data_IF_376551786707
#
_entry.id   IF_376551786707
#
_cell.length_a   1.000
_cell.length_b   1.000
_cell.length_c   1.000
_cell.angle_alpha   90.00
_cell.angle_beta   90.00
_cell.angle_gamma   90.00
#
_symmetry.space_group_name_H-M   'P 1'
#
loop_
_entity.id
_entity.type
_entity.pdbx_description
1 polymer ?
#
# COMPACT_ATOMS: atom_id res chain seq x y z
N UNK A 1 -4.29 2.13 12.97
CA UNK A 1 -5.53 3.25 11.93
C UNK A 1 -4.55 3.76 11.91
N UNK A 2 -2.62 3.69 11.05
CA UNK A 2 -2.18 4.51 10.36
C UNK A 2 -1.00 4.37 9.63
N UNK A 3 -1.16 3.08 9.41
CA UNK A 3 0.26 3.02 8.12
C UNK A 3 -0.30 3.36 6.56
N UNK A 4 -1.38 2.56 6.26
CA UNK A 4 -1.80 2.75 5.02
C UNK A 4 -1.92 4.54 4.57
N UNK A 5 -2.79 5.22 5.28
CA UNK A 5 -2.93 6.70 5.43
C UNK A 5 -1.80 7.15 4.83
N UNK A 6 -0.63 7.38 5.47
CA UNK A 6 0.81 7.59 4.90
C UNK A 6 0.99 7.71 3.58
N UNK A 7 0.47 5.97 2.79
CA UNK A 7 1.13 5.83 2.09
C UNK A 7 -0.14 6.49 1.06
N UNK A 8 -0.78 6.75 1.20
CA UNK A 8 -2.08 7.02 0.38
C UNK A 8 -2.00 8.63 0.59
N UNK A 9 -1.14 9.22 1.67
CA UNK A 9 -0.73 10.79 1.43
C UNK A 9 0.63 11.07 0.62
N UNK A 10 1.23 9.64 0.50
CA UNK A 10 2.39 9.82 -0.06
C UNK A 10 1.80 9.71 -1.50
N UNK A 11 0.86 8.94 -2.29
CA UNK A 11 0.43 8.77 -3.17
C UNK A 11 -0.08 10.47 -3.95
N UNK A 12 -1.09 10.83 -2.76
CA UNK A 12 -1.31 12.15 -3.08
C UNK A 12 -0.17 13.29 -3.41
N UNK A 13 0.79 13.49 -2.82
CA UNK A 13 1.44 14.18 -2.27
C UNK A 13 2.70 14.16 -3.40
N UNK A 14 2.94 13.14 -4.18
CA UNK A 14 4.29 12.92 -5.16
C UNK A 14 3.42 12.70 -6.34
N UNK A 15 2.12 12.95 -6.57
CA UNK A 15 1.72 12.86 -8.12
C UNK A 15 1.84 11.18 -8.72
N UNK A 16 2.09 9.93 -7.41
CA UNK A 16 2.81 8.90 -8.11
C UNK A 16 1.41 8.19 -8.60
N UNK A 17 1.59 7.13 -9.69
CA UNK A 17 0.60 6.49 -10.55
C UNK A 17 0.31 5.75 -9.53
N UNK A 18 0.88 4.87 -8.61
CA UNK A 18 0.29 3.86 -8.16
C UNK A 18 1.92 3.83 -6.35
N UNK A 19 0.75 2.61 -5.82
CA UNK A 19 1.36 2.21 -4.70
C UNK A 19 1.68 0.83 -4.91
N UNK A 20 2.28 0.03 -5.35
CA UNK A 20 3.02 -1.11 -5.31
C UNK A 20 3.38 -1.97 -4.07
N UNK A 21 2.68 -2.93 -3.70
CA UNK A 21 3.33 -3.93 -2.77
C UNK A 21 2.97 -5.39 -3.09
N UNK A 22 4.43 -6.18 -2.81
CA UNK A 22 4.81 -7.15 -3.81
C UNK A 22 5.47 -8.09 -2.39
N UNK A 23 5.30 -9.31 -2.79
CA UNK A 23 5.47 -10.15 -1.49
C UNK A 23 7.02 -10.71 -2.04
N UNK A 24 8.01 -10.06 -0.83
CA UNK A 24 9.26 -10.45 -0.77
C UNK A 24 9.89 -9.31 -1.73
N UNK A 25 9.36 -8.51 -1.69
CA UNK A 25 10.28 -7.08 -1.51
C UNK A 25 9.45 -5.88 -1.00
N UNK A 26 10.19 -4.76 -1.38
CA UNK A 26 9.67 -3.36 -0.05
C UNK A 26 8.51 -2.96 -0.78
N UNK A 27 8.00 -1.97 -0.11
CA UNK A 27 6.84 -1.30 -0.43
C UNK A 27 7.45 -0.32 -1.36
N UNK A 28 7.10 0.18 -2.73
CA UNK A 28 7.39 1.24 -3.75
C UNK A 28 6.32 1.82 -4.17
N UNK A 29 6.52 3.21 -4.65
CA UNK A 29 5.71 3.84 -4.91
C UNK A 29 6.10 3.79 -7.07
N UNK A 30 5.07 3.74 -7.88
CA UNK A 30 5.64 3.73 -9.19
C UNK A 30 5.36 5.43 -9.78
N UNK A 31 6.00 5.67 -10.28
CA UNK A 31 6.25 7.40 -10.75
C UNK A 31 5.38 7.49 -12.32
N UNK A 32 5.20 8.64 -13.07
CA UNK A 32 5.93 8.70 -14.25
C UNK A 32 6.89 8.26 -14.67
N UNK A 33 6.87 7.22 -16.03
CA UNK A 33 7.64 7.10 -17.12
C UNK A 33 8.37 5.82 -16.40
N UNK A 34 7.57 4.95 -15.16
CA UNK A 34 8.24 3.94 -14.79
C UNK A 34 9.06 4.12 -13.87
N UNK A 35 9.36 5.37 -13.20
CA UNK A 35 10.27 5.37 -12.03
C UNK A 35 9.81 4.94 -10.77
N UNK A 36 10.28 3.72 -10.35
CA UNK A 36 10.07 3.47 -8.74
C UNK A 36 11.08 3.53 -7.61
N UNK A 37 10.18 4.37 -6.63
CA UNK A 37 10.78 4.86 -5.34
C UNK A 37 10.14 3.59 -4.26
N UNK A 38 11.54 2.94 -3.22
CA UNK A 38 10.98 2.34 -2.21
C UNK A 38 10.62 3.38 -1.07
N UNK A 39 9.46 3.10 -0.78
CA UNK A 39 8.80 4.20 0.42
C UNK A 39 8.74 3.01 2.06
N UNK A 40 9.30 2.19 1.93
CA UNK A 40 9.72 1.28 3.30
C UNK A 40 11.19 0.34 2.93
N UNK A 41 11.49 0.65 4.06
CA UNK A 41 13.14 -0.62 3.78
C UNK A 41 12.79 -1.75 4.44
N UNK A 42 11.61 -2.34 4.83
CA UNK A 42 11.34 -3.62 5.00
C UNK A 42 10.68 -4.32 3.98
N UNK A 43 11.22 -5.68 3.84
CA UNK A 43 10.50 -6.90 2.87
C UNK A 43 9.27 -7.20 3.15
N UNK A 44 8.18 -6.77 2.68
CA UNK A 44 6.61 -7.42 2.97
C UNK A 44 6.75 -9.16 3.00
N UNK A 45 5.71 -9.48 3.60
CA UNK A 45 5.15 -11.03 3.47
C UNK A 45 3.96 -10.71 3.20
N UNK A 46 3.09 -11.90 2.95
CA UNK A 46 1.91 -11.85 2.51
C UNK A 46 0.65 -11.71 3.60
N UNK A 47 1.27 -11.57 4.95
CA UNK A 47 0.54 -11.55 6.13
C UNK A 47 0.28 -9.77 6.09
N UNK A 48 1.65 -9.19 5.55
CA UNK A 48 1.80 -7.50 5.96
C UNK A 48 0.99 -6.71 4.96
N UNK A 49 0.48 -7.45 3.90
CA UNK A 49 0.09 -7.34 2.70
C UNK A 49 -1.81 -7.14 2.90
N UNK A 50 -1.89 -8.61 3.42
CA UNK A 50 -2.99 -9.12 3.38
C UNK A 50 -3.86 -8.09 4.74
N UNK A 51 -3.02 -7.62 5.92
CA UNK A 51 -3.12 -6.67 6.80
C UNK A 51 -3.38 -5.10 5.97
N UNK A 52 -2.46 -4.72 5.28
CA UNK A 52 -2.72 -3.53 4.75
C UNK A 52 -3.85 -3.38 4.28
N UNK A 53 -4.47 -4.55 3.29
CA UNK A 53 -5.43 -4.20 2.32
C UNK A 53 -6.75 -4.57 3.30
N UNK A 54 -6.71 -4.96 4.00
CA UNK A 54 -7.86 -5.19 4.96
C UNK A 54 -8.35 -4.21 6.29
N UNK A 55 -7.35 -3.27 5.94
CA UNK A 55 -7.22 -2.13 6.40
C UNK A 55 -8.24 -0.86 5.49
N UNK A 56 -7.86 -1.31 4.31
CA UNK A 56 -8.98 -0.20 2.91
C UNK A 56 -9.99 -0.53 3.14
N UNK A 57 -10.49 -1.89 2.85
CA UNK A 57 -12.04 -2.27 3.11
C UNK A 57 -12.50 -2.05 3.74
N UNK A 58 -13.89 -1.38 3.60
CA UNK A 58 -15.33 -1.35 4.57
C UNK A 58 -15.39 -2.69 5.21
N UNK A 59 -15.22 -2.41 6.49
CA UNK A 59 -15.69 -4.01 7.23
C UNK A 59 -16.36 -5.16 6.41
N UNK A 60 -16.19 -5.65 5.57
CA UNK A 60 -16.84 -6.87 4.68
C UNK A 60 -17.86 -7.88 5.25
N UNK A 61 -17.72 -7.51 6.81
CA UNK A 61 -18.46 -8.21 7.30
C UNK A 61 -19.86 -7.73 7.60
N UNK A 62 -20.17 -6.74 7.79
CA UNK A 62 -20.91 -5.98 7.71
C UNK A 62 -22.35 -6.27 6.23
N UNK A 63 -22.10 -6.76 5.41
CA UNK A 63 -22.75 -7.36 4.12
C UNK A 63 -23.49 -8.41 4.32
N UNK A 64 -22.99 -9.31 4.91
CA UNK A 64 -23.43 -10.82 5.47
C UNK A 64 -24.05 -11.08 6.79
N UNK A 65 -24.58 -9.57 7.34
CA UNK A 65 -25.37 -10.16 8.67
C UNK A 65 -26.96 -9.81 7.77
#
# INVERSE_FOLDING_TARGET
MKRLDKFIELLFLRGSAGLVLKTGSAAYLEGAQGATQAVMQRTLSSAHIVSAVAELMPPYQALLS
#
